data_IF_166809498662
#
_entry.id   IF_166809498662
#
_cell.length_a   1.000
_cell.length_b   1.000
_cell.length_c   1.000
_cell.angle_alpha   90.00
_cell.angle_beta   90.00
_cell.angle_gamma   90.00
#
_symmetry.space_group_name_H-M   'P 1'
#
loop_
_entity.id
_entity.type
_entity.pdbx_description
1 polymer ?
#
# COMPACT_ATOMS: atom_id res chain seq x y z
N UNK A 1 2.00 -16.97 15.38
CA UNK A 1 2.54 -15.88 14.79
C UNK A 1 3.28 -14.98 15.32
N UNK A 2 4.46 -14.85 14.73
CA UNK A 2 5.58 -14.06 15.09
C UNK A 2 4.65 -12.51 15.20
N UNK A 3 4.65 -11.73 16.49
CA UNK A 3 4.72 -10.69 16.37
C UNK A 3 4.83 -9.32 15.73
N UNK A 4 6.22 -9.71 15.26
CA UNK A 4 7.16 -8.87 14.39
C UNK A 4 6.88 -8.57 12.87
N UNK A 5 5.91 -8.74 12.55
CA UNK A 5 5.50 -8.33 10.98
C UNK A 5 4.15 -7.96 10.74
N UNK A 6 4.24 -7.07 11.31
CA UNK A 6 2.72 -6.33 10.73
C UNK A 6 2.70 -5.99 9.83
N UNK A 7 1.90 -6.24 8.61
CA UNK A 7 1.36 -5.60 7.37
C UNK A 7 0.24 -4.78 7.62
N UNK A 8 0.32 -3.81 6.73
CA UNK A 8 -1.49 -3.48 5.92
C UNK A 8 -1.01 -2.97 4.14
N UNK A 9 -2.07 -3.21 3.51
CA UNK A 9 -1.81 -1.98 2.57
C UNK A 9 -2.57 -0.88 2.61
N UNK A 10 -1.90 0.46 1.71
CA UNK A 10 -2.32 1.31 1.43
C UNK A 10 -3.00 1.32 0.19
N UNK A 11 -4.49 1.79 0.21
CA UNK A 11 -5.12 2.07 -1.45
C UNK A 11 -4.82 3.67 -1.75
N UNK A 12 -3.60 4.02 -2.33
CA UNK A 12 -3.26 5.31 -2.72
C UNK A 12 -4.30 5.78 -3.70
N UNK A 13 -5.80 5.34 -3.78
CA UNK A 13 -6.69 5.70 -4.85
C UNK A 13 -6.29 5.50 -6.34
N UNK A 14 -7.49 5.61 -7.17
CA UNK A 14 -7.39 5.48 -8.52
C UNK A 14 -6.25 6.55 -9.78
N UNK A 15 -5.45 5.75 -10.87
CA UNK A 15 -4.57 6.38 -10.94
C UNK A 15 -3.72 7.54 -10.07
N UNK A 16 -2.73 6.94 -9.43
CA UNK A 16 -2.35 7.86 -8.22
C UNK A 16 -0.69 8.15 -8.69
N UNK A 17 -0.14 9.51 -8.80
CA UNK A 17 1.11 10.35 -9.35
C UNK A 17 1.63 10.79 -8.18
N UNK A 18 2.61 11.00 -8.32
CA UNK A 18 4.01 11.60 -7.61
C UNK A 18 4.51 12.85 -8.40
N UNK A 19 5.14 14.00 -7.33
CA UNK A 19 5.66 14.61 -8.47
C UNK A 19 7.48 14.31 -8.43
N UNK A 20 8.53 14.29 -9.37
CA UNK A 20 8.78 13.61 -9.31
C UNK A 20 9.98 14.94 -10.34
N UNK A 21 10.97 15.61 -9.67
CA UNK A 21 11.92 17.13 -10.99
C UNK A 21 11.01 17.82 -11.22
N UNK A 22 9.54 18.26 -10.72
CA UNK A 22 8.42 18.83 -11.42
C UNK A 22 7.55 18.17 -12.60
N UNK A 23 8.09 16.93 -12.53
CA UNK A 23 7.19 16.10 -13.77
C UNK A 23 6.03 15.11 -12.93
N UNK A 24 5.02 14.45 -13.46
CA UNK A 24 3.73 13.93 -12.87
C UNK A 24 4.29 12.49 -13.11
N UNK A 25 4.71 11.71 -12.64
CA UNK A 25 5.52 9.89 -12.48
C UNK A 25 4.28 9.45 -11.93
N UNK A 26 3.17 8.45 -12.80
CA UNK A 26 2.09 7.55 -12.11
C UNK A 26 3.06 6.77 -11.46
N UNK A 27 1.83 5.90 -9.97
CA UNK A 27 3.03 5.02 -9.74
C UNK A 27 1.85 3.80 -9.26
N UNK A 28 2.01 2.86 -8.75
CA UNK A 28 1.07 1.85 -8.24
C UNK A 28 0.42 2.04 -7.39
N UNK A 29 -0.82 1.98 -7.42
CA UNK A 29 -2.05 1.67 -6.65
C UNK A 29 -2.00 1.53 -5.23
N UNK A 30 -1.61 0.32 -4.69
CA UNK A 30 -0.89 -0.53 -4.14
C UNK A 30 0.26 -0.37 -3.08
N UNK A 31 0.48 0.05 -1.89
CA UNK A 31 1.83 -0.31 -1.11
C UNK A 31 1.72 -0.82 -0.32
N UNK A 32 2.56 -2.17 0.01
CA UNK A 32 2.39 -2.77 1.65
C UNK A 32 3.32 -2.10 2.34
N UNK A 33 3.09 -1.89 3.93
CA UNK A 33 3.67 -1.36 4.66
C UNK A 33 4.05 -1.97 6.03
N UNK A 34 5.35 -1.77 6.02
CA UNK A 34 5.69 -2.82 7.36
C UNK A 34 5.31 -1.54 8.64
N UNK A 35 4.58 -2.07 9.42
CA UNK A 35 4.50 -1.06 10.87
C UNK A 35 5.55 -1.05 11.75
N UNK A 36 5.90 -1.75 12.18
CA UNK A 36 7.09 -1.89 13.27
C UNK A 36 8.25 -1.23 12.65
N UNK A 37 8.88 -1.68 11.36
CA UNK A 37 9.57 -1.32 10.49
C UNK A 37 9.52 0.66 10.01
N UNK A 38 7.80 0.81 10.27
CA UNK A 38 7.63 2.13 9.47
C UNK A 38 8.10 2.09 8.10
N UNK A 39 8.30 1.33 6.93
CA UNK A 39 8.48 1.47 6.21
C UNK A 39 7.60 0.89 5.02
N UNK A 40 7.80 1.23 3.35
CA UNK A 40 7.11 0.80 2.65
C UNK A 40 8.19 -0.72 1.99
N UNK A 41 7.52 -1.84 1.90
CA UNK A 41 8.22 -2.67 1.27
C UNK A 41 7.85 -3.54 0.05
N UNK A 42 7.04 -3.27 -0.66
CA UNK A 42 6.72 -3.44 -1.85
C UNK A 42 5.27 -2.29 -2.07
N UNK A 43 5.00 -2.36 -3.77
CA UNK A 43 3.99 -1.25 -4.36
C UNK A 43 3.93 -2.41 -5.71
N UNK A 44 2.42 -2.35 -6.19
CA UNK A 44 1.31 -3.23 -6.74
C UNK A 44 0.57 -2.80 -7.52
N UNK A 45 -0.25 -2.69 -8.44
CA UNK A 45 -1.31 -2.75 -8.41
C UNK A 45 -2.59 -4.14 -9.02
N UNK A 46 -1.82 -4.85 -8.00
CA UNK A 46 -2.66 -6.38 -8.33
C UNK A 46 -2.76 -6.46 -6.35
N UNK A 47 -3.93 -6.22 -6.13
CA UNK A 47 -4.27 -6.24 -4.51
C UNK A 47 -4.55 -8.04 -4.56
N UNK A 48 -4.97 -8.15 -5.50
CA UNK A 48 -5.13 -10.02 -4.81
C UNK A 48 -4.06 -10.48 -4.81
N UNK A 49 -2.57 -10.35 -5.26
CA UNK A 49 -1.65 -10.99 -4.99
C UNK A 49 -0.74 -10.50 -4.44
N UNK A 50 -1.13 -9.02 -3.76
CA UNK A 50 -0.34 -8.92 -2.26
C UNK A 50 -1.58 -9.35 -1.21
N UNK A 51 -2.54 -9.47 -1.38
CA UNK A 51 -3.51 -9.97 -0.18
C UNK A 51 -2.79 -11.44 0.06
N UNK A 52 -2.65 -12.63 -1.07
CA UNK A 52 -2.26 -13.97 -0.79
C UNK A 52 -0.77 -13.84 -0.43
N UNK A 53 -0.10 -13.02 -0.74
CA UNK A 53 1.79 -13.11 -0.94
C UNK A 53 2.07 -12.94 0.41
N UNK A 54 0.82 -11.89 1.40
CA UNK A 54 1.29 -11.20 2.96
C UNK A 54 0.71 -11.85 3.82
N UNK A 55 -0.53 -13.15 3.56
CA UNK A 55 -1.86 -13.57 4.37
C UNK A 55 -2.53 -12.74 4.89
N UNK A 56 -2.75 -11.56 4.11
CA UNK A 56 -3.56 -10.50 4.86
C UNK A 56 -5.15 -10.40 4.24
N UNK A 57 -5.96 -9.79 4.58
CA UNK A 57 -7.09 -9.81 4.04
C UNK A 57 -7.70 -8.36 3.73
N UNK A 58 -9.28 -8.19 3.46
CA UNK A 58 -9.75 -6.60 3.02
C UNK A 58 -9.30 -5.97 4.59
N UNK A 59 -9.56 -6.33 5.68
CA UNK A 59 -9.43 -5.65 7.18
C UNK A 59 -8.03 -5.21 6.80
N UNK A 60 -7.16 -5.05 6.40
CA UNK A 60 -5.93 -4.91 6.41
C UNK A 60 -5.46 -3.77 4.86
N UNK A 61 -6.83 -3.52 4.32
CA UNK A 61 -6.39 -2.57 3.58
C UNK A 61 -7.31 -1.00 3.78
N UNK A 62 -5.96 -0.32 4.10
CA UNK A 62 -6.21 1.27 4.52
C UNK A 62 -6.40 1.87 3.16
N UNK A 63 -7.82 2.46 2.80
CA UNK A 63 -8.01 3.16 2.10
C UNK A 63 -7.70 4.70 2.64
N UNK A 64 -7.64 5.57 1.86
CA UNK A 64 -7.23 6.85 1.90
C UNK A 64 -8.50 7.83 1.49
N UNK A 65 -9.62 7.73 3.04
CA UNK A 65 -10.58 8.76 2.60
C UNK A 65 -10.35 10.20 2.44
N UNK A 66 -10.35 11.27 1.79
CA UNK A 66 -9.95 12.79 1.98
C UNK A 66 -11.11 12.78 3.13
N UNK A 67 -11.35 13.26 4.22
CA UNK A 67 -12.59 14.12 4.63
C UNK A 67 -13.19 15.36 4.00
N UNK A 68 -14.16 15.04 4.20
CA UNK A 68 -14.85 16.01 3.62
C UNK A 68 -15.45 17.14 4.33
#
# INVERSE_FOLDING_TARGET
MNDDEIFFIADLGENPTILINGKEEPIPRYVVWNKPAAKMVEKSDDLPFLLEKYGLSMVHVLKYKPFL
#
